data_IF_098381766201
#
_entry.id   IF_098381766201
#
_cell.length_a   1.000
_cell.length_b   1.000
_cell.length_c   1.000
_cell.angle_alpha   90.00
_cell.angle_beta   90.00
_cell.angle_gamma   90.00
#
_symmetry.space_group_name_H-M   'P 1'
#
loop_
_entity.id
_entity.type
_entity.pdbx_description
1 polymer ?
#
# COMPACT_ATOMS: atom_id res chain seq x y z
N UNK A 1 18.91 3.03 6.23
CA UNK A 1 19.32 4.05 6.70
C UNK A 1 18.79 4.79 5.20
N UNK A 2 18.78 6.50 5.28
CA UNK A 2 18.21 7.11 3.59
C UNK A 2 19.82 6.92 2.94
N UNK A 3 19.08 6.79 1.82
CA UNK A 3 19.95 6.84 0.72
C UNK A 3 20.00 7.96 0.08
N UNK A 4 20.82 8.98 -0.02
CA UNK A 4 21.24 9.94 -0.75
C UNK A 4 21.57 9.93 -1.84
N UNK A 5 21.79 8.70 -2.85
CA UNK A 5 21.82 8.32 -4.44
C UNK A 5 20.71 8.04 -4.74
N UNK A 6 19.58 8.04 -4.01
CA UNK A 6 18.24 7.97 -4.69
C UNK A 6 18.23 9.15 -5.35
N UNK A 7 17.09 8.98 -6.53
CA UNK A 7 16.73 10.21 -7.77
C UNK A 7 15.37 11.08 -7.21
N UNK A 8 15.32 11.71 -7.48
CA UNK A 8 13.70 12.68 -6.82
C UNK A 8 12.69 11.77 -7.84
N UNK A 9 12.94 11.53 -8.65
CA UNK A 9 11.89 10.31 -9.48
C UNK A 9 11.82 8.60 -8.94
N UNK A 10 12.92 8.52 -8.46
CA UNK A 10 13.07 7.07 -7.65
C UNK A 10 11.81 7.36 -6.34
N UNK A 11 12.25 8.02 -5.73
CA UNK A 11 11.26 9.00 -4.77
C UNK A 11 9.83 9.12 -4.66
N UNK A 12 9.74 10.17 -5.68
CA UNK A 12 8.10 10.57 -6.48
C UNK A 12 7.20 9.23 -6.65
N UNK A 13 7.96 8.40 -7.68
CA UNK A 13 7.49 6.59 -8.21
C UNK A 13 6.57 5.77 -6.68
N UNK A 14 7.86 5.31 -5.80
CA UNK A 14 7.84 4.79 -4.49
C UNK A 14 6.74 5.24 -4.19
N UNK A 15 7.00 6.90 -3.60
CA UNK A 15 5.53 7.52 -2.90
C UNK A 15 4.39 7.51 -3.46
N UNK A 16 4.21 7.55 -4.76
CA UNK A 16 2.99 7.30 -5.70
C UNK A 16 2.09 6.07 -5.51
N UNK A 17 3.16 4.93 -5.57
CA UNK A 17 2.94 3.35 -5.16
C UNK A 17 1.80 3.63 -3.83
N UNK A 18 2.77 3.52 -2.65
CA UNK A 18 1.97 4.09 -1.96
C UNK A 18 0.54 4.77 -1.32
N UNK A 19 0.96 5.95 -1.87
CA UNK A 19 -0.27 7.02 -2.26
C UNK A 19 -1.43 6.25 -2.63
N UNK A 20 -1.47 5.38 -3.97
CA UNK A 20 -2.49 4.52 -4.45
C UNK A 20 -3.32 3.98 -3.31
N UNK A 21 -3.08 3.67 -2.65
CA UNK A 21 -4.21 3.22 -1.38
C UNK A 21 -5.38 4.05 -1.26
N UNK A 22 -5.39 5.13 -1.88
CA UNK A 22 -6.76 6.56 -1.76
C UNK A 22 -7.62 5.84 -2.72
N UNK A 23 -7.32 5.90 -3.82
CA UNK A 23 -8.40 5.38 -4.59
C UNK A 23 -8.59 3.95 -4.40
N UNK A 24 -7.80 3.18 -3.84
CA UNK A 24 -8.16 1.73 -3.51
C UNK A 24 -9.38 1.48 -2.46
N UNK A 25 -9.74 2.63 -1.67
CA UNK A 25 -10.46 2.66 -0.47
C UNK A 25 -11.30 3.70 -0.82
N UNK A 26 -11.18 4.19 -1.73
CA UNK A 26 -12.77 5.40 -1.86
C UNK A 26 -13.43 5.21 -3.63
N UNK A 27 -13.01 4.68 -4.44
CA UNK A 27 -12.85 3.91 -6.25
C UNK A 27 -13.03 2.76 -6.14
N UNK A 28 -13.58 1.74 -5.20
CA UNK A 28 -13.69 0.68 -5.34
C UNK A 28 -12.18 0.07 -5.95
N UNK A 29 -11.04 0.01 -6.09
CA UNK A 29 -10.02 -0.34 -5.95
C UNK A 29 -8.87 -0.45 -7.32
N UNK A 30 -9.36 0.88 -7.89
CA UNK A 30 -8.77 1.94 -9.00
C UNK A 30 -7.48 2.15 -8.69
N UNK A 31 -7.18 2.07 -7.28
CA UNK A 31 -5.78 2.25 -7.01
C UNK A 31 -4.66 0.55 -7.26
N UNK A 32 -5.41 -0.16 -7.11
CA UNK A 32 -4.49 -1.33 -7.40
C UNK A 32 -3.85 -1.72 -9.09
N UNK A 33 -5.20 -0.89 -10.04
CA UNK A 33 -5.23 -0.80 -11.11
C UNK A 33 -3.70 0.51 -11.25
N UNK A 34 -4.05 1.42 -10.73
CA UNK A 34 -2.38 2.24 -10.25
C UNK A 34 -1.26 1.53 -9.99
N UNK A 35 -1.25 1.01 -8.87
CA UNK A 35 0.05 0.34 -8.23
C UNK A 35 0.57 -0.56 -9.48
N UNK A 36 -0.38 -1.65 -9.96
CA UNK A 36 0.28 -2.51 -10.95
C UNK A 36 0.49 -1.70 -12.06
N UNK A 37 0.36 -0.46 -12.73
CA UNK A 37 1.00 -0.22 -13.91
C UNK A 37 2.08 0.42 -13.03
N UNK A 38 2.61 1.30 -11.56
CA UNK A 38 3.64 1.78 -11.78
C UNK A 38 4.98 0.51 -11.59
N UNK A 39 4.44 -0.57 -10.94
CA UNK A 39 5.12 -1.49 -10.76
C UNK A 39 5.86 -2.29 -12.15
N UNK A 40 5.03 -2.61 -12.81
CA UNK A 40 4.74 -3.30 -14.34
C UNK A 40 5.88 -1.98 -15.15
N UNK A 41 5.64 -0.83 -15.26
CA UNK A 41 6.87 0.53 -16.09
C UNK A 41 7.85 0.30 -14.89
N UNK A 42 7.93 0.40 -13.80
CA UNK A 42 9.02 1.10 -13.17
C UNK A 42 9.85 -0.36 -12.67
N UNK A 43 9.55 -1.49 -12.58
CA UNK A 43 10.82 -2.93 -12.33
C UNK A 43 11.58 -2.93 -12.94
N UNK A 44 11.78 -2.44 -14.38
CA UNK A 44 13.15 -3.05 -14.75
C UNK A 44 13.82 -1.31 -15.08
N UNK A 45 13.49 -0.43 -14.89
CA UNK A 45 14.34 0.86 -14.50
C UNK A 45 15.53 0.78 -13.10
N UNK A 46 14.35 0.63 -11.82
CA UNK A 46 15.06 0.74 -11.04
C UNK A 46 14.46 -0.52 -9.58
N UNK A 47 15.33 -1.70 -9.34
CA UNK A 47 15.10 -2.49 -8.38
C UNK A 47 14.64 -2.12 -6.96
N UNK A 48 15.12 -1.02 -6.47
CA UNK A 48 13.82 -0.14 -5.56
C UNK A 48 12.89 0.58 -5.63
N UNK A 49 12.46 0.94 -6.55
CA UNK A 49 11.26 0.87 -7.08
C UNK A 49 10.31 -0.20 -7.53
N UNK A 50 10.74 -0.98 -8.45
CA UNK A 50 10.43 -2.40 -8.03
C UNK A 50 9.56 -2.60 -6.67
N UNK A 51 10.42 -3.08 -5.96
CA UNK A 51 10.45 -3.22 -4.39
C UNK A 51 9.25 -2.64 -3.94
N UNK A 52 9.80 -1.30 -3.98
CA UNK A 52 8.52 -0.47 -3.01
C UNK A 52 6.87 -0.66 -3.43
N UNK A 53 6.74 -0.54 -5.00
CA UNK A 53 5.63 -0.56 -5.68
C UNK A 53 5.25 -1.97 -5.98
N UNK A 54 5.76 -3.20 -5.91
CA UNK A 54 5.32 -4.38 -4.95
C UNK A 54 4.85 -4.68 -4.06
N UNK A 55 5.61 -3.83 -2.81
CA UNK A 55 4.83 -3.91 -1.52
C UNK A 55 3.88 -3.30 -1.47
N UNK A 56 3.36 -2.08 -2.09
CA UNK A 56 2.36 -1.54 -2.03
C UNK A 56 1.21 -1.93 -2.89
N UNK A 57 1.40 -2.98 -3.89
CA UNK A 57 0.53 -3.57 -4.48
C UNK A 57 0.35 -4.49 -3.50
N UNK A 58 0.84 -5.75 -3.00
CA UNK A 58 0.52 -6.87 -2.00
C UNK A 58 -0.34 -6.24 -0.55
N UNK A 59 0.04 -5.14 -0.69
CA UNK A 59 -0.51 -4.57 0.85
C UNK A 59 -1.69 -3.95 0.30
N UNK A 60 -2.41 -3.21 -0.72
CA UNK A 60 -3.10 -3.18 -1.21
C UNK A 60 -4.39 -3.73 -1.82
N UNK A 61 -3.73 -5.49 -2.41
CA UNK A 61 -4.75 -6.55 -2.47
C UNK A 61 -4.98 -7.09 -1.59
N UNK A 62 -4.19 -7.12 -0.50
CA UNK A 62 -4.53 -7.78 0.97
C UNK A 62 -5.70 -7.03 1.80
N UNK A 63 -5.52 -5.53 1.68
CA UNK A 63 -6.16 -5.12 1.88
C UNK A 63 -7.82 -4.96 1.32
N UNK A 64 -7.89 -5.23 0.04
CA UNK A 64 -9.02 -4.81 -1.06
C UNK A 64 -9.59 -6.40 -1.05
N UNK A 65 -9.00 -7.33 -0.70
CA UNK A 65 -9.29 -8.49 -0.91
C UNK A 65 -9.85 -9.15 0.18
N UNK A 66 -9.67 -8.30 1.87
CA UNK A 66 -10.15 -8.39 3.09
C UNK A 66 -11.15 -7.88 3.70
N UNK A 67 -11.26 -6.63 3.38
CA UNK A 67 -11.82 -5.62 3.43
C UNK A 67 -13.38 -5.15 2.64
N UNK A 68 -13.13 -5.42 1.52
CA UNK A 68 -14.12 -4.93 0.11
C UNK A 68 -15.14 -6.02 0.43
N UNK A 69 -15.17 -7.48 0.57
CA UNK A 69 -16.27 -8.17 0.61
C UNK A 69 -17.37 -7.97 2.47
N UNK A 70 -15.86 -7.95 3.06
CA UNK A 70 -16.88 -7.60 4.37
C UNK A 70 -17.80 -6.60 4.57
N UNK A 71 -17.25 -5.19 3.96
CA UNK A 71 -18.10 -4.25 3.66
C UNK A 71 -19.31 -4.75 2.72
N UNK A 72 -19.28 -5.17 1.63
CA UNK A 72 -20.56 -5.30 0.51
C UNK A 72 -21.27 -6.88 1.73
N UNK A 73 -20.96 -7.19 2.24
CA UNK A 73 -21.95 -8.10 3.04
C UNK A 73 -22.76 -7.57 4.31
N UNK A 74 -22.24 -6.67 4.68
CA UNK A 74 -22.88 -6.14 6.10
C UNK A 74 -23.73 -4.95 5.70
N UNK A 75 -23.08 -4.18 4.49
CA UNK A 75 -23.68 -2.93 4.25
C UNK A 75 -25.67 -4.13 3.57
N UNK A 76 -25.04 -4.44 3.57
CA UNK A 76 -26.83 -5.23 2.80
C UNK A 76 -27.56 -5.75 4.06
N UNK A 77 -26.98 -5.41 5.26
CA UNK A 77 -27.95 -6.00 6.54
C UNK A 77 -28.85 -4.84 7.26
N UNK A 78 -28.29 -3.40 6.43
CA UNK A 78 -29.03 -2.22 7.09
C UNK A 78 -28.85 -1.75 8.54
N UNK A 79 -27.29 -2.40 9.20
CA UNK A 79 -26.70 -2.26 10.23
C UNK A 79 -26.74 -0.70 10.62
N UNK A 80 -26.74 -0.24 11.23
CA UNK A 80 -26.61 1.36 12.11
C UNK A 80 -25.46 1.32 12.62
N UNK A 81 -24.64 2.28 11.75
CA UNK A 81 -23.16 2.74 12.33
C UNK A 81 -22.84 3.01 13.65
N UNK A 82 -22.88 1.75 15.00
CA UNK A 82 -23.02 1.82 16.14
C UNK A 82 -21.14 1.77 16.77
N UNK A 83 -21.06 1.41 17.63
CA UNK A 83 -19.74 1.39 18.59
C UNK A 83 -19.59 -0.40 18.38
N UNK A 84 -21.13 -0.84 18.45
CA UNK A 84 -21.03 -2.12 18.74
C UNK A 84 -20.86 -3.05 17.52
N UNK A 85 -20.98 -2.23 16.27
CA UNK A 85 -21.48 -2.90 14.54
C UNK A 85 -19.85 -3.08 14.36
N UNK A 86 -20.24 -4.85 13.52
CA UNK A 86 -18.52 -5.07 13.04
C UNK A 86 -18.29 -4.08 11.99
N UNK A 87 -19.31 -3.34 11.39
CA UNK A 87 -19.00 -2.34 9.77
C UNK A 87 -18.12 -1.01 11.24
N UNK A 88 -18.03 -0.80 12.37
CA UNK A 88 -17.54 0.65 12.96
C UNK A 88 -16.45 -0.40 12.76
N UNK A 89 -15.61 -1.25 13.57
CA UNK A 89 -14.55 -1.79 13.29
C UNK A 89 -13.91 -2.29 12.17
N UNK A 90 -14.64 -3.03 11.49
CA UNK A 90 -14.02 -2.65 9.90
C UNK A 90 -13.54 -1.02 9.20
N UNK A 91 -14.36 0.05 9.70
CA UNK A 91 -13.68 0.86 9.54
C UNK A 91 -12.86 1.35 10.02
N UNK A 92 -12.57 1.76 11.42
CA UNK A 92 -11.02 1.57 12.16
C UNK A 92 -9.94 0.86 11.56
N UNK A 93 -10.44 -0.33 11.34
CA UNK A 93 -9.41 -1.04 10.69
C UNK A 93 -8.73 -0.10 9.43
N UNK A 94 -9.33 0.14 8.39
CA UNK A 94 -8.88 0.87 7.04
C UNK A 94 -8.67 2.22 7.07
N UNK A 95 -9.27 3.18 8.52
CA UNK A 95 -8.15 4.41 8.93
C UNK A 95 -6.81 3.79 9.43
N UNK A 96 -6.40 2.73 9.44
CA UNK A 96 -5.02 2.14 10.39
C UNK A 96 -4.27 1.90 9.10
N UNK A 97 -4.78 0.97 8.18
CA UNK A 97 -4.56 0.57 7.17
C UNK A 97 -4.08 2.15 6.13
N UNK A 98 -5.01 2.74 6.18
CA UNK A 98 -4.46 4.34 5.56
C UNK A 98 -3.50 5.05 6.23
N UNK A 99 -3.18 5.31 7.35
CA UNK A 99 -2.32 6.14 7.97
C UNK A 99 -0.76 5.08 7.73
N UNK A 100 -1.10 3.84 7.95
CA UNK A 100 0.39 2.73 7.69
C UNK A 100 0.97 3.47 6.03
N UNK A 101 0.01 3.26 4.97
CA UNK A 101 0.57 3.62 3.54
C UNK A 101 0.81 4.84 3.69
N UNK A 102 0.36 6.31 4.31
CA UNK A 102 0.53 6.99 4.41
C UNK A 102 2.14 7.06 4.99
N UNK A 103 2.86 6.75 5.83
CA UNK A 103 3.97 6.48 6.62
C UNK A 103 4.71 5.86 5.65
N UNK A 104 4.74 5.01 4.75
CA UNK A 104 5.27 4.17 3.49
C UNK A 104 5.30 5.41 2.66
N UNK A 105 4.19 6.19 2.19
CA UNK A 105 4.49 7.55 1.23
C UNK A 105 5.76 8.22 1.58
N UNK A 106 5.45 8.67 2.96
CA UNK A 106 6.54 9.85 3.35
C UNK A 106 7.82 9.31 3.81
N UNK A 107 8.00 7.73 4.14
CA UNK A 107 9.06 7.31 3.97
C UNK A 107 10.36 7.39 1.92
N UNK A 108 9.45 7.12 1.99
CA UNK A 108 9.31 6.90 0.33
C UNK A 108 9.69 8.32 -0.42
N UNK A 109 9.05 8.88 -0.08
CA UNK A 109 9.41 10.38 -0.43
C UNK A 109 10.56 11.20 0.17
N UNK A 110 10.93 10.58 1.31
CA UNK A 110 12.13 10.78 1.89
C UNK A 110 13.58 10.24 1.47
N UNK A 111 13.23 9.17 0.60
CA UNK A 111 14.44 8.20 0.71
C UNK A 111 15.19 7.04 1.43
N UNK A 112 14.09 6.67 2.12
CA UNK A 112 14.05 5.68 3.22
C UNK A 112 13.80 4.59 2.46
N UNK A 113 14.23 3.25 3.09
CA UNK A 113 13.36 1.77 3.29
C UNK A 113 12.09 1.83 3.84
N UNK A 114 11.15 1.23 2.82
CA UNK A 114 10.04 1.08 4.04
C UNK A 114 10.00 -0.45 3.57
N UNK A 115 9.18 -0.73 4.74
CA UNK A 115 8.86 -2.41 4.70
C UNK A 115 7.78 -2.88 5.49
N UNK A 116 6.51 -3.20 4.87
CA UNK A 116 5.38 -3.98 5.73
C UNK A 116 5.71 -4.92 6.39
N UNK A 117 5.88 -5.16 7.43
CA UNK A 117 6.63 -6.61 8.57
C UNK A 117 6.18 -7.32 7.73
N UNK A 118 4.81 -7.89 7.84
CA UNK A 118 4.17 -9.06 7.14
C UNK A 118 4.46 -9.75 6.12
N UNK A 119 4.95 -8.62 5.58
CA UNK A 119 5.02 -9.44 3.40
C UNK A 119 6.19 -8.91 2.94
N UNK A 120 6.76 -7.51 3.88
CA UNK A 120 7.86 -7.65 3.42
C UNK A 120 9.52 -8.43 3.32
N UNK A 121 9.39 -9.27 4.31
CA UNK A 121 10.35 -10.62 3.78
C UNK A 121 10.73 -11.64 2.71
N UNK A 122 9.14 -11.69 2.14
CA UNK A 122 8.93 -12.57 1.10
C UNK A 122 9.34 -12.06 -0.08
N UNK A 123 8.88 -10.40 -0.48
CA UNK A 123 9.48 -9.86 -1.46
C UNK A 123 11.24 -9.33 -1.29
N UNK A 124 11.42 -8.85 -0.60
CA UNK A 124 12.92 -8.75 -0.25
C UNK A 124 14.05 -9.77 -0.88
N UNK A 125 13.52 -11.06 -0.24
CA UNK A 125 14.72 -11.89 -0.91
C UNK A 125 14.42 -11.84 -2.54
N UNK A 126 13.53 -11.92 -3.20
CA UNK A 126 13.17 -11.03 -4.64
C UNK A 126 13.85 -10.79 -5.47
N UNK A 127 14.41 -9.47 -4.81
CA UNK A 127 14.77 -8.17 -4.85
C UNK A 127 16.09 -7.62 -5.36
N UNK A 128 16.90 -8.67 -4.00
CA UNK A 128 18.06 -8.44 -3.20
C UNK A 128 18.25 -7.26 -2.83
N UNK A 129 17.31 -6.20 -2.04
CA UNK A 129 17.54 -4.66 -1.68
C UNK A 129 18.05 -5.65 -0.58
N UNK A 130 19.49 -5.15 -0.19
CA UNK A 130 20.08 -5.00 0.91
C UNK A 130 19.76 -4.23 1.85
N UNK A 131 19.48 -4.39 3.27
CA UNK A 131 19.30 -3.34 4.17
C UNK A 131 21.26 -3.04 4.06
N UNK A 132 21.24 -1.88 3.30
CA UNK A 132 21.73 -0.91 4.07
C UNK A 132 21.86 0.61 4.82
#
# INVERSE_FOLDING_TARGET
MRNRNRTGEEKLWAALAHVAIVPVLTLYGLGLFITILIYYFKRRTSPWMAFQGLQALTFQAIAFTVFAPVRFLIQDTGESNSMSSPLYWVQVLLILVFFYAVMGATRCALGYNFRYPLIGRRIQQRFRVQEQ
#
